data_IF_925388873969
#
_entry.id   IF_925388873969
#
_cell.length_a   1.000
_cell.length_b   1.000
_cell.length_c   1.000
_cell.angle_alpha   90.00
_cell.angle_beta   90.00
_cell.angle_gamma   90.00
#
_symmetry.space_group_name_H-M   'P 1'
#
loop_
_entity.id
_entity.type
_entity.pdbx_description
1 polymer ?
#
# COMPACT_ATOMS: atom_id res chain seq x y z
N UNK A 1 15.49 -20.23 -10.99
CA UNK A 1 15.06 -19.49 -9.91
C UNK A 1 13.83 -18.92 -10.12
N UNK A 2 13.15 -19.33 -9.37
CA UNK A 2 11.55 -19.07 -9.97
C UNK A 2 11.55 -17.20 -8.75
N UNK A 3 10.73 -16.75 -10.13
CA UNK A 3 10.44 -15.24 -9.94
C UNK A 3 9.75 -15.46 -8.53
N UNK A 4 9.88 -14.37 -7.72
CA UNK A 4 8.51 -14.36 -6.26
C UNK A 4 7.61 -14.17 -6.76
N UNK A 5 6.57 -15.32 -7.19
CA UNK A 5 4.98 -14.69 -7.17
C UNK A 5 4.68 -13.25 -6.21
N UNK A 6 4.02 -13.06 -7.70
CA UNK A 6 3.39 -11.43 -7.34
C UNK A 6 1.89 -11.07 -7.35
N UNK A 7 1.53 -10.58 -6.16
CA UNK A 7 -0.16 -10.30 -6.28
C UNK A 7 -0.38 -9.19 -6.60
N UNK A 8 -1.41 -8.81 -7.70
CA UNK A 8 -1.54 -7.96 -8.60
C UNK A 8 -3.09 -7.47 -7.73
N UNK A 9 -3.13 -6.54 -7.48
CA UNK A 9 -3.96 -6.33 -5.92
C UNK A 9 -4.20 -4.78 -7.04
N UNK A 10 -5.80 -4.59 -6.69
CA UNK A 10 -6.69 -3.10 -6.84
C UNK A 10 -7.73 -2.60 -5.78
N UNK A 11 -6.53 -1.15 -5.15
CA UNK A 11 -6.99 -0.99 -4.45
C UNK A 11 -8.04 0.46 -4.33
N UNK A 12 -9.29 0.45 -3.78
CA UNK A 12 -10.46 1.46 -4.03
C UNK A 12 -10.08 2.34 -2.75
N UNK A 13 -10.18 3.47 -3.14
CA UNK A 13 -10.39 5.08 -1.89
C UNK A 13 -11.46 5.48 -2.08
N UNK A 14 -11.94 5.91 -1.07
CA UNK A 14 -13.41 6.47 -0.86
C UNK A 14 -13.24 7.60 0.66
N UNK A 15 -14.87 8.00 0.59
CA UNK A 15 -14.17 8.94 1.48
C UNK A 15 -13.82 10.32 2.04
N UNK A 16 -12.47 10.93 0.63
CA UNK A 16 -11.95 11.72 0.80
C UNK A 16 -10.65 11.26 1.06
N UNK A 17 -10.23 9.81 1.12
CA UNK A 17 -8.80 9.23 1.70
C UNK A 17 -8.36 9.40 -0.18
N UNK A 18 -9.00 9.67 -1.26
CA UNK A 18 -8.11 9.55 -2.49
C UNK A 18 -8.14 10.74 -2.27
N UNK A 19 -7.81 11.92 -2.44
CA UNK A 19 -7.21 13.22 -2.04
C UNK A 19 -5.38 13.08 -1.68
N UNK A 20 -5.21 12.00 -0.88
CA UNK A 20 -4.00 11.43 -0.05
C UNK A 20 -3.03 11.15 -1.40
N UNK A 21 -4.17 10.62 -2.67
CA UNK A 21 -3.02 9.77 -3.31
C UNK A 21 -3.04 10.25 -4.80
N UNK A 22 -3.14 11.64 -5.08
CA UNK A 22 -3.61 12.51 -6.09
C UNK A 22 -4.57 12.46 -6.79
N UNK A 23 -5.84 12.57 -5.46
CA UNK A 23 -7.11 11.92 -6.41
C UNK A 23 -7.17 11.10 -7.05
N UNK A 24 -6.97 10.09 -7.44
CA UNK A 24 -6.63 8.89 -7.82
C UNK A 24 -8.17 7.85 -6.71
N UNK A 25 -9.37 7.51 -6.75
CA UNK A 25 -10.04 6.31 -5.89
C UNK A 25 -9.74 5.21 -6.29
N UNK A 26 -9.05 4.66 -7.62
CA UNK A 26 -8.18 3.17 -7.78
C UNK A 26 -6.93 3.14 -8.05
N UNK A 27 -6.38 2.48 -7.05
CA UNK A 27 -4.47 2.33 -7.53
C UNK A 27 -4.80 0.55 -7.77
N UNK A 28 -3.75 0.47 -8.86
CA UNK A 28 -3.38 -0.64 -9.43
C UNK A 28 -2.28 -1.47 -7.97
N UNK A 29 -1.99 -2.20 -7.38
CA UNK A 29 -0.60 -2.85 -6.64
C UNK A 29 -0.06 -3.71 -7.17
N UNK A 30 1.36 -4.04 -7.58
CA UNK A 30 1.69 -5.24 -7.59
C UNK A 30 2.89 -5.40 -6.54
N UNK A 31 2.73 -6.54 -6.01
CA UNK A 31 3.26 -6.58 -4.84
C UNK A 31 3.81 -8.06 -4.22
N UNK A 32 5.18 -8.72 -3.96
CA UNK A 32 5.33 -10.22 -3.55
C UNK A 32 4.28 -10.73 -3.10
N UNK A 33 4.13 -11.97 -3.29
CA UNK A 33 3.15 -12.49 -2.36
C UNK A 33 4.15 -13.30 -1.16
N UNK A 34 5.33 -12.93 -0.59
CA UNK A 34 6.01 -13.48 0.30
C UNK A 34 7.02 -11.78 0.48
N UNK A 35 6.54 -11.13 2.25
CA UNK A 35 7.41 -10.42 2.36
C UNK A 35 9.17 -10.49 2.60
N UNK A 36 10.14 -9.47 2.92
CA UNK A 36 11.81 -9.52 3.07
C UNK A 36 11.86 -10.88 4.13
N UNK A 37 10.92 -10.93 5.24
CA UNK A 37 11.30 -12.23 6.09
C UNK A 37 11.03 -13.85 5.41
N UNK A 38 10.69 -13.05 4.23
CA UNK A 38 10.09 -14.68 3.93
C UNK A 38 8.25 -15.20 4.10
N UNK A 39 8.19 -14.44 5.08
CA UNK A 39 6.42 -14.71 5.55
C UNK A 39 5.97 -14.24 3.98
N UNK A 40 3.84 -14.78 4.14
CA UNK A 40 3.24 -14.19 3.27
C UNK A 40 2.91 -12.76 3.36
N UNK A 41 3.05 -12.27 2.36
CA UNK A 41 2.44 -10.90 2.68
C UNK A 41 0.97 -10.85 3.06
N UNK A 42 1.29 -9.00 4.06
CA UNK A 42 -0.22 -9.06 4.85
C UNK A 42 -0.49 -7.43 4.19
N UNK A 43 -1.84 -7.38 4.66
CA UNK A 43 -2.10 -5.78 4.31
C UNK A 43 -1.69 -4.62 4.86
N UNK A 44 -0.71 -5.05 5.94
CA UNK A 44 0.25 -4.06 6.98
C UNK A 44 1.67 -3.95 5.75
N UNK A 45 1.85 -4.98 4.84
CA UNK A 45 2.58 -4.79 3.79
C UNK A 45 2.43 -4.29 2.65
N UNK A 46 1.42 -4.11 2.57
CA UNK A 46 0.30 -3.43 1.28
C UNK A 46 0.33 -1.61 1.61
N UNK A 47 0.00 -1.50 2.77
CA UNK A 47 -0.47 -0.18 3.90
C UNK A 47 1.00 0.28 3.40
N UNK A 48 2.48 -0.31 3.53
CA UNK A 48 3.72 -0.08 4.00
C UNK A 48 4.11 0.62 2.23
N UNK A 49 4.20 -0.58 0.92
CA UNK A 49 3.56 -0.27 -0.06
C UNK A 49 3.49 1.41 -0.54
N UNK A 50 2.40 1.47 -0.40
CA UNK A 50 1.29 2.07 -0.51
C UNK A 50 2.07 3.93 -0.09
N UNK A 51 2.29 3.54 1.15
CA UNK A 51 2.93 5.03 1.96
C UNK A 51 4.52 5.41 1.31
N UNK A 52 4.90 4.02 0.81
CA UNK A 52 6.38 4.54 0.36
C UNK A 52 6.19 5.28 -1.04
N UNK A 53 6.06 4.25 -2.16
CA UNK A 53 5.52 5.10 -3.24
C UNK A 53 4.50 5.66 -3.85
N UNK A 54 2.84 5.72 -3.47
CA UNK A 54 2.17 6.10 -3.72
C UNK A 54 1.57 7.52 -3.12
N UNK A 55 1.85 7.59 -2.14
CA UNK A 55 1.59 8.69 -1.20
C UNK A 55 1.98 10.13 -1.54
N UNK A 56 1.24 10.65 -2.27
CA UNK A 56 2.18 12.59 -2.87
C UNK A 56 1.49 13.44 -1.74
N UNK A 57 0.89 13.75 -1.08
CA UNK A 57 0.58 14.81 0.00
C UNK A 57 1.52 14.63 0.90
N UNK A 58 1.92 15.94 1.53
CA UNK A 58 2.72 15.65 2.99
C UNK A 58 2.17 15.50 4.31
N UNK A 59 0.87 15.22 4.13
CA UNK A 59 -0.03 14.83 5.10
C UNK A 59 -0.33 13.08 5.21
N UNK A 60 0.99 12.85 5.26
CA UNK A 60 1.15 10.94 5.91
C UNK A 60 0.66 11.10 6.17
N UNK A 61 1.05 11.62 7.87
CA UNK A 61 0.56 12.04 9.21
C UNK A 61 -1.13 11.63 9.13
N UNK A 62 -2.11 11.84 8.64
CA UNK A 62 -3.45 11.62 9.03
C UNK A 62 -3.65 10.30 8.38
N UNK A 63 -2.79 9.87 7.31
CA UNK A 63 -3.37 8.21 6.69
C UNK A 63 -2.69 7.07 8.23
N UNK A 64 -1.92 7.39 8.61
CA UNK A 64 -1.75 6.63 10.02
C UNK A 64 -1.77 6.51 11.32
N UNK A 65 -3.08 6.18 12.19
CA UNK A 65 -3.15 6.70 13.44
C UNK A 65 -1.93 5.95 14.22
N UNK A 66 -1.07 7.11 14.70
CA UNK A 66 0.44 6.58 15.79
C UNK A 66 -0.68 5.91 16.90
N UNK A 67 0.21 4.38 16.56
CA UNK A 67 -0.35 3.56 17.50
C UNK A 67 0.17 1.85 16.90
N UNK A 68 -0.03 2.08 15.45
CA UNK A 68 0.19 0.79 14.90
C UNK A 68 1.98 0.33 14.43
N UNK A 69 2.79 0.23 15.22
CA UNK A 69 3.90 -0.34 15.51
C UNK A 69 3.81 -1.77 16.14
#
# INVERSE_FOLDING_TARGET
MSDPEKLDIKVEFTGGLELLFGNKRDLEICMPSTNQAGSKSTVGDLIRVLLAEYIQDVRKELFVQDGAM
#
